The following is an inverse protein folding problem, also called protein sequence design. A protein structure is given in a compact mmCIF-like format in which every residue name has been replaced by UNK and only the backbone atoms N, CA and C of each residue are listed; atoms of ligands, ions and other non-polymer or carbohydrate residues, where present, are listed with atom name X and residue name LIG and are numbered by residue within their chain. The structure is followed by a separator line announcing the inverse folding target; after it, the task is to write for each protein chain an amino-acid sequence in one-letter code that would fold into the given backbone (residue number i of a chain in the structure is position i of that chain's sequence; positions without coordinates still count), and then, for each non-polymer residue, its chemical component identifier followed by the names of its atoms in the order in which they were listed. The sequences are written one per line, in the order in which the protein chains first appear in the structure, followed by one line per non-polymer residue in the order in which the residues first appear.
data_IF_486676549297
#
_entry.id   IF_486676549297
#
_cell.length_a   1.000
_cell.length_b   1.000
_cell.length_c   1.000
_cell.angle_alpha   90.00
_cell.angle_beta   90.00
_cell.angle_gamma   90.00
#
_symmetry.space_group_name_H-M   'P 1'
#
loop_
_entity.id
_entity.type
_entity.pdbx_description
1 polymer ?
#
# COMPACT_ATOMS: atom_id res chain seq x y z
N UNK A 1 32.65 36.52 -5.08
CA UNK A 1 32.53 35.44 -6.09
C UNK A 1 32.40 34.11 -5.54
N UNK A 2 31.08 33.46 -5.72
CA UNK A 2 30.18 32.46 -6.36
C UNK A 2 28.71 32.55 -6.16
N UNK A 3 28.13 32.65 -7.04
CA UNK A 3 26.42 32.06 -7.01
C UNK A 3 25.86 30.86 -7.41
N UNK A 4 25.60 29.83 -6.85
CA UNK A 4 25.23 28.85 -8.10
C UNK A 4 23.95 28.23 -6.81
N UNK A 5 22.67 28.97 -6.82
CA UNK A 5 21.28 28.86 -6.78
C UNK A 5 20.51 28.78 -7.89
N UNK A 6 20.03 27.50 -8.64
CA UNK A 6 18.97 27.23 -9.47
C UNK A 6 18.09 26.17 -9.31
N UNK A 7 17.99 26.14 -8.57
CA UNK A 7 16.15 25.98 -9.05
C UNK A 7 15.45 26.54 -10.24
N UNK A 8 15.33 25.18 -11.61
CA UNK A 8 14.31 25.16 -12.35
C UNK A 8 13.80 23.98 -12.00
N UNK A 9 12.23 24.27 -11.62
CA UNK A 9 11.20 24.41 -12.44
C UNK A 9 10.53 23.56 -13.53
N UNK A 10 9.37 23.28 -13.32
CA UNK A 10 8.31 22.67 -13.61
C UNK A 10 8.32 22.94 -15.60
N UNK A 11 8.42 21.82 -16.22
CA UNK A 11 8.18 21.63 -17.70
C UNK A 11 6.58 21.40 -17.55
N UNK A 12 6.14 22.49 -18.29
CA UNK A 12 4.51 22.44 -18.39
C UNK A 12 4.32 21.82 -19.73
N UNK A 13 3.47 20.99 -19.54
CA UNK A 13 3.01 19.90 -20.56
C UNK A 13 2.14 21.04 -21.61
N UNK A 14 2.63 21.10 -22.29
CA UNK A 14 1.92 22.06 -23.80
C UNK A 14 0.67 21.11 -23.89
N UNK A 15 -0.77 21.64 -23.71
CA UNK A 15 -1.84 21.71 -24.36
C UNK A 15 -2.08 22.02 -25.92
N UNK A 16 -1.29 21.60 -27.06
CA UNK A 16 -1.62 21.94 -28.11
C UNK A 16 -3.42 21.90 -28.46
N UNK A 17 -3.95 23.12 -28.38
CA UNK A 17 -5.67 23.20 -28.83
C UNK A 17 -5.42 22.73 -30.37
N UNK A 18 -6.19 21.74 -30.28
CA UNK A 18 -6.58 21.32 -32.38
C UNK A 18 -7.77 22.41 -32.59
N UNK A 19 -7.90 23.00 -33.11
CA UNK A 19 -8.87 24.13 -34.16
C UNK A 19 -9.49 22.73 -34.83
N UNK A 20 -11.04 23.15 -35.10
CA UNK A 20 -11.92 22.29 -35.67
C UNK A 20 -12.04 21.59 -36.48
N UNK A 21 -11.84 20.40 -36.93
CA UNK A 21 -12.35 19.42 -38.31
C UNK A 21 -13.29 18.31 -37.94
N UNK A 22 -14.36 18.28 -38.56
CA UNK A 22 -15.25 17.40 -38.47
C UNK A 22 -14.96 16.22 -39.37
N UNK A 23 -14.54 14.79 -39.18
CA UNK A 23 -14.70 13.73 -39.66
C UNK A 23 -14.41 12.51 -38.26
N UNK A 24 -15.57 11.48 -38.90
CA UNK A 24 -15.61 10.22 -38.20
C UNK A 24 -14.80 9.51 -38.84
N UNK A 25 -13.67 8.82 -38.28
CA UNK A 25 -12.77 8.10 -38.18
C UNK A 25 -11.85 7.56 -37.26
N UNK A 26 -11.81 6.41 -36.51
CA UNK A 26 -10.78 5.68 -35.66
C UNK A 26 -8.98 6.19 -35.38
N UNK A 27 -9.33 6.64 -34.58
CA UNK A 27 -7.81 7.66 -34.39
C UNK A 27 -6.96 6.50 -34.54
N UNK A 28 -6.11 6.96 -35.12
CA UNK A 28 -4.81 5.57 -35.41
C UNK A 28 -3.68 7.19 -35.32
N UNK A 29 -2.94 7.20 -34.26
CA UNK A 29 -1.92 7.52 -33.71
C UNK A 29 -1.21 7.33 -34.79
N UNK A 30 -0.22 8.78 -35.03
CA UNK A 30 0.45 8.76 -36.47
C UNK A 30 2.16 8.57 -35.90
N UNK A 31 2.82 7.56 -36.76
CA UNK A 31 4.10 6.44 -35.91
C UNK A 31 4.84 8.33 -35.12
N UNK A 32 5.13 7.82 -33.85
CA UNK A 32 5.72 8.68 -33.04
C UNK A 32 4.94 9.36 -31.75
N UNK A 33 3.55 9.33 -32.23
CA UNK A 33 3.01 9.80 -30.93
C UNK A 33 2.34 8.54 -29.80
N UNK A 34 2.38 9.15 -28.84
CA UNK A 34 1.73 8.29 -27.82
C UNK A 34 -0.02 8.08 -27.89
N UNK A 35 0.27 6.85 -27.87
CA UNK A 35 -0.96 6.51 -27.51
C UNK A 35 -1.60 6.90 -25.99
N UNK A 36 -3.32 7.28 -26.12
CA UNK A 36 -3.62 7.32 -24.80
C UNK A 36 -3.72 6.07 -23.30
N UNK A 37 -3.21 4.82 -24.13
CA UNK A 37 -3.14 3.82 -23.15
C UNK A 37 -1.72 3.92 -23.00
N UNK A 38 -0.55 4.31 -23.81
CA UNK A 38 0.91 4.58 -23.33
C UNK A 38 1.15 5.56 -22.43
N UNK A 39 0.42 6.58 -22.21
CA UNK A 39 0.09 7.94 -21.49
C UNK A 39 -0.39 7.15 -19.93
N UNK A 40 -1.38 6.62 -19.87
CA UNK A 40 -2.16 6.45 -18.71
C UNK A 40 -1.06 5.20 -17.84
N UNK A 41 -0.19 4.31 -18.87
CA UNK A 41 0.65 3.49 -18.41
C UNK A 41 1.94 4.31 -17.85
N UNK A 42 2.30 5.35 -18.51
CA UNK A 42 3.44 6.11 -18.46
C UNK A 42 3.09 6.92 -17.30
N UNK A 43 2.32 7.43 -16.98
CA UNK A 43 1.76 7.97 -15.87
C UNK A 43 1.09 7.54 -14.43
N UNK A 44 0.93 6.33 -14.40
CA UNK A 44 0.44 5.34 -13.78
C UNK A 44 2.43 4.55 -13.24
N UNK A 45 2.80 4.37 -13.75
CA UNK A 45 4.18 3.72 -13.79
C UNK A 45 4.88 4.83 -12.87
N UNK A 46 5.16 6.16 -13.60
CA UNK A 46 5.71 7.70 -12.68
C UNK A 46 5.62 7.46 -11.49
N UNK A 47 4.12 7.37 -11.27
CA UNK A 47 3.72 7.73 -9.76
C UNK A 47 4.13 6.54 -8.92
N UNK A 48 3.81 5.45 -9.21
CA UNK A 48 4.38 4.47 -8.43
C UNK A 48 5.59 4.32 -8.06
N UNK A 49 6.70 5.02 -9.32
CA UNK A 49 8.60 4.44 -8.79
C UNK A 49 7.95 5.88 -7.88
N UNK A 50 8.17 7.27 -7.89
CA UNK A 50 8.08 8.29 -7.06
C UNK A 50 7.80 7.55 -5.90
N UNK A 51 6.63 7.23 -5.56
CA UNK A 51 6.25 6.54 -4.03
C UNK A 51 7.12 5.73 -3.45
N UNK A 52 7.32 4.53 -4.04
CA UNK A 52 8.16 3.49 -3.76
C UNK A 52 9.89 4.25 -3.11
N UNK A 53 10.09 5.33 -4.42
CA UNK A 53 11.04 5.92 -4.16
C UNK A 53 11.38 6.58 -2.87
N UNK A 54 9.94 7.27 -2.42
CA UNK A 54 9.53 8.04 -1.10
C UNK A 54 9.63 7.46 0.27
N UNK A 55 9.14 6.54 -0.31
CA UNK A 55 9.17 5.68 1.28
C UNK A 55 10.43 5.04 1.34
N UNK A 56 11.29 4.37 0.71
CA UNK A 56 12.92 3.98 1.02
C UNK A 56 13.65 5.45 1.00
N UNK A 57 13.51 6.70 0.83
CA UNK A 57 13.91 7.75 1.12
C UNK A 57 13.56 8.01 2.62
N UNK A 58 12.53 7.76 3.16
CA UNK A 58 12.09 7.55 4.47
C UNK A 58 13.20 7.07 5.36
N UNK A 59 13.48 5.94 5.22
CA UNK A 59 14.24 5.28 5.86
C UNK A 59 15.93 4.93 5.03
N UNK A 60 16.30 5.60 4.37
CA UNK A 60 17.74 5.86 4.00
C UNK A 60 17.55 6.80 2.79
N UNK A 61 17.74 8.72 2.96
CA UNK A 61 17.55 9.61 2.17
C UNK A 61 18.35 9.55 1.27
N UNK A 62 19.72 9.03 1.50
CA UNK A 62 20.56 9.02 0.54
C UNK A 62 20.60 8.21 -1.07
N UNK A 63 19.48 7.10 -0.72
CA UNK A 63 18.80 5.99 -1.80
C UNK A 63 18.63 7.12 -2.86
N UNK A 64 19.17 6.06 -3.89
CA UNK A 64 18.61 6.25 -5.68
C UNK A 64 18.73 5.54 -6.25
N UNK A 65 17.51 5.08 -7.15
CA UNK A 65 17.70 3.44 -8.31
C UNK A 65 18.64 4.04 -8.64
N UNK A 66 19.28 3.21 -9.78
CA UNK A 66 20.61 2.72 -10.30
C UNK A 66 20.30 3.79 -11.38
N UNK A 67 20.83 4.33 -12.08
CA UNK A 67 20.77 5.36 -13.29
C UNK A 67 20.36 4.24 -14.68
N UNK A 68 19.41 4.24 -15.52
CA UNK A 68 19.67 3.39 -16.61
C UNK A 68 19.73 4.69 -17.93
N UNK A 69 20.25 4.07 -19.05
CA UNK A 69 20.35 5.20 -20.44
C UNK A 69 19.50 4.93 -20.96
N UNK A 70 18.24 5.96 -21.21
CA UNK A 70 17.27 6.03 -21.64
C UNK A 70 17.16 6.71 -23.09
N UNK A 71 16.79 6.45 -23.95
CA UNK A 71 15.81 7.50 -25.47
C UNK A 71 14.63 8.26 -24.34
N UNK A 72 15.05 9.88 -23.60
CA UNK A 72 13.71 10.45 -23.43
C UNK A 72 12.69 10.40 -23.96
N UNK A 73 12.74 10.37 -25.70
CA UNK A 73 11.66 10.47 -26.12
C UNK A 73 10.59 9.27 -26.71
N UNK A 74 11.52 8.15 -25.86
CA UNK A 74 10.70 7.16 -26.17
C UNK A 74 9.89 6.34 -25.31
N UNK A 75 8.02 6.26 -25.00
CA UNK A 75 7.77 6.05 -24.03
C UNK A 75 7.87 4.88 -23.15
N UNK A 76 7.91 3.84 -24.23
CA UNK A 76 8.42 2.39 -23.51
C UNK A 76 9.30 2.72 -22.90
N UNK A 77 10.17 3.00 -23.25
CA UNK A 77 11.94 3.12 -22.26
C UNK A 77 11.49 4.08 -20.90
N UNK A 78 10.83 4.69 -21.09
CA UNK A 78 10.56 5.36 -20.18
C UNK A 78 9.67 4.68 -18.71
N UNK A 79 8.45 4.13 -19.61
CA UNK A 79 7.42 3.03 -18.49
C UNK A 79 8.74 1.86 -18.15
N UNK A 80 9.33 1.23 -19.24
CA UNK A 80 10.65 0.32 -18.61
C UNK A 80 11.53 0.64 -17.17
N UNK A 81 12.06 2.30 -17.03
CA UNK A 81 12.95 3.18 -16.55
C UNK A 81 11.73 3.34 -14.68
N UNK A 82 10.38 3.56 -15.20
CA UNK A 82 9.97 3.71 -13.91
C UNK A 82 9.43 2.20 -12.97
N UNK A 83 9.17 1.40 -14.06
CA UNK A 83 8.66 -0.10 -13.39
C UNK A 83 10.63 -0.44 -12.62
N UNK A 84 11.45 -0.33 -13.50
CA UNK A 84 12.75 -0.48 -12.64
C UNK A 84 13.49 0.03 -11.64
N UNK A 85 12.85 1.63 -11.34
CA UNK A 85 13.34 2.33 -10.23
C UNK A 85 12.21 1.72 -9.00
N UNK A 86 10.99 1.54 -9.56
CA UNK A 86 9.80 1.18 -8.43
C UNK A 86 10.39 -0.57 -8.21
N UNK A 87 10.84 -1.29 -9.02
CA UNK A 87 11.34 -2.58 -8.02
C UNK A 87 12.71 -2.37 -7.32
N UNK A 88 13.61 -1.79 -7.79
CA UNK A 88 14.78 -1.67 -6.96
C UNK A 88 14.18 -0.62 -5.60
N UNK A 89 13.47 0.14 -5.34
CA UNK A 89 13.03 0.79 -4.29
C UNK A 89 12.07 -0.60 -3.31
N UNK A 90 11.16 -1.21 -4.01
CA UNK A 90 11.34 -2.25 -3.27
C UNK A 90 11.77 -3.25 -2.98
N UNK A 91 12.77 -3.51 -3.72
CA UNK A 91 13.96 -4.42 -2.96
C UNK A 91 14.73 -3.83 -1.94
N UNK A 92 14.97 -2.68 -2.18
CA UNK A 92 15.68 -2.14 -0.64
C UNK A 92 14.75 -1.43 0.23
N UNK A 93 13.53 -1.69 0.18
CA UNK A 93 12.26 -1.14 1.20
C UNK A 93 12.44 -2.89 2.12
N UNK A 94 12.21 -3.87 0.81
CA UNK A 94 11.85 -5.20 1.68
C UNK A 94 13.34 -5.88 2.25
N UNK A 95 14.51 -5.13 2.16
CA UNK A 95 15.84 -5.97 2.85
C UNK A 95 15.30 -4.82 4.23
N UNK A 96 14.92 -3.67 4.10
CA UNK A 96 15.13 -2.87 5.13
C UNK A 96 13.51 -3.02 6.15
N UNK A 97 12.68 -3.97 5.65
CA UNK A 97 11.80 -4.70 6.67
C UNK A 97 12.19 -5.82 7.31
N UNK A 98 13.14 -7.06 6.25
CA UNK A 98 13.72 -7.82 7.07
C UNK A 98 14.77 -7.76 8.19
N UNK A 99 14.82 -6.20 8.39
CA UNK A 99 16.31 -6.31 9.36
C UNK A 99 14.96 -5.41 10.22
N UNK A 100 13.95 -4.89 10.03
CA UNK A 100 13.17 -4.38 10.85
C UNK A 100 11.85 -5.68 12.01
N UNK A 101 11.74 -6.57 11.01
CA UNK A 101 11.26 -7.69 11.47
C UNK A 101 11.68 -9.22 11.59
N UNK A 102 12.94 -9.10 11.03
CA UNK A 102 13.32 -10.31 10.91
C UNK A 102 12.41 -11.43 10.75
N UNK A 103 12.57 -12.65 10.89
CA UNK A 103 11.48 -13.96 10.38
C UNK A 103 10.04 -13.64 10.71
N UNK A 104 9.89 -12.68 11.10
CA UNK A 104 8.09 -12.03 11.74
C UNK A 104 7.76 -11.65 10.03
N UNK A 105 8.54 -11.31 9.46
CA UNK A 105 7.89 -10.26 8.22
C UNK A 105 7.87 -11.18 6.86
N UNK A 106 8.63 -12.41 6.77
CA UNK A 106 9.07 -13.23 5.58
C UNK A 106 9.79 -14.60 5.91
N UNK A 107 8.67 -15.45 5.73
CA UNK A 107 9.18 -16.96 6.16
C UNK A 107 9.94 -17.27 4.40
N UNK A 108 10.92 -17.76 4.80
CA UNK A 108 12.27 -17.59 3.45
C UNK A 108 11.69 -18.61 1.98
N UNK A 109 10.19 -19.16 1.87
CA UNK A 109 9.85 -19.54 1.21
C UNK A 109 8.85 -18.32 0.08
N UNK A 110 8.66 -17.24 0.71
CA UNK A 110 8.45 -15.56 0.18
C UNK A 110 8.93 -14.59 -0.78
N UNK A 111 10.38 -15.27 -0.99
CA UNK A 111 10.86 -14.39 -1.06
C UNK A 111 11.12 -13.95 -2.77
N UNK A 112 10.55 -14.94 -3.42
CA UNK A 112 10.59 -14.88 -4.76
C UNK A 112 8.57 -14.51 -5.19
N UNK A 113 8.06 -14.56 -4.27
CA UNK A 113 6.60 -14.19 -4.53
C UNK A 113 6.39 -12.38 -5.35
N UNK A 114 5.82 -12.28 -6.01
CA UNK A 114 5.42 -10.68 -7.01
C UNK A 114 4.74 -10.27 -6.27
N UNK A 115 5.36 -8.96 -5.50
CA UNK A 115 4.72 -8.01 -4.64
C UNK A 115 3.99 -7.23 -5.22
N UNK A 116 2.27 -6.87 -4.71
CA UNK A 116 1.77 -6.04 -4.80
C UNK A 116 2.61 -4.32 -4.62
N UNK A 117 1.58 -3.57 -5.11
CA UNK A 117 2.07 -2.01 -4.84
C UNK A 117 1.84 -1.99 -3.67
N UNK A 118 2.96 -0.73 -3.02
CA UNK A 118 2.74 -0.36 -1.34
C UNK A 118 2.40 1.44 -1.99
N UNK A 119 1.34 1.65 -1.37
CA UNK A 119 1.23 3.61 -1.56
C UNK A 119 0.57 3.89 -0.47
N UNK A 120 0.13 5.27 -1.09
CA UNK A 120 0.20 6.54 0.18
C UNK A 120 0.89 6.09 1.76
N UNK A 121 0.80 6.98 2.13
CA UNK A 121 1.41 7.80 3.27
C UNK A 121 1.25 6.71 4.57
N UNK A 122 2.72 6.52 5.14
CA UNK A 122 2.34 5.67 6.30
C UNK A 122 1.83 6.64 7.60
N UNK A 123 1.46 5.62 8.22
CA UNK A 123 0.81 6.49 9.69
C UNK A 123 1.83 7.36 10.52
N UNK A 124 1.64 8.22 10.70
CA UNK A 124 2.65 9.03 11.58
C UNK A 124 3.33 8.43 12.85
N UNK A 125 4.06 7.65 13.25
CA UNK A 125 4.49 7.65 14.74
C UNK A 125 5.35 8.91 15.12
N UNK A 126 4.81 9.25 15.72
CA UNK A 126 5.59 10.45 16.66
C UNK A 126 6.02 9.98 18.02
N UNK A 127 7.23 10.58 18.53
CA UNK A 127 8.09 10.87 19.50
C UNK A 127 6.96 11.27 20.61
N UNK A 128 6.25 12.67 20.76
CA UNK A 128 5.34 13.17 21.86
C UNK A 128 4.02 11.92 21.61
N UNK A 129 3.67 11.39 21.15
CA UNK A 129 2.02 10.83 21.12
C UNK A 129 2.24 9.77 21.93
N UNK A 130 1.14 9.13 22.62
CA UNK A 130 1.16 8.40 24.20
C UNK A 130 1.58 7.18 23.82
N UNK A 131 2.26 6.03 24.38
CA UNK A 131 2.22 4.92 24.07
C UNK A 131 1.61 4.12 23.70
N UNK A 132 0.18 4.16 23.42
CA UNK A 132 -0.63 3.12 23.04
C UNK A 132 -1.10 3.80 21.64
N UNK A 133 -1.40 5.56 21.48
CA UNK A 133 -1.28 5.99 19.70
C UNK A 133 -0.24 5.68 18.81
N UNK A 134 1.11 5.43 19.45
CA UNK A 134 2.48 4.82 18.70
C UNK A 134 2.34 4.16 18.50
N UNK A 135 1.64 3.15 19.27
CA UNK A 135 1.65 1.55 19.11
C UNK A 135 0.63 1.21 17.95
N UNK A 136 -0.64 2.03 17.90
CA UNK A 136 -1.45 1.68 17.23
C UNK A 136 -0.72 1.80 16.07
N UNK A 137 -0.34 2.97 15.67
CA UNK A 137 0.82 3.22 14.20
C UNK A 137 1.55 2.66 13.92
N UNK A 138 2.48 2.39 15.01
CA UNK A 138 3.02 0.94 14.49
C UNK A 138 2.70 -0.38 13.93
N UNK A 139 1.53 -1.00 14.78
CA UNK A 139 0.60 -1.77 14.31
C UNK A 139 0.03 -1.42 12.42
N UNK A 140 -0.36 -0.45 12.40
CA UNK A 140 -1.06 -0.08 11.26
C UNK A 140 -0.08 -0.19 10.68
N UNK A 141 1.24 0.02 10.57
CA UNK A 141 2.26 0.21 9.35
C UNK A 141 2.98 -1.37 9.43
N UNK A 142 2.82 -1.83 10.18
CA UNK A 142 3.08 -3.06 10.41
C UNK A 142 2.27 -4.12 9.67
N UNK A 143 1.04 -3.77 9.46
CA UNK A 143 -0.31 -4.62 8.93
C UNK A 143 0.09 -4.42 7.56
N UNK A 144 0.34 -3.10 7.06
CA UNK A 144 0.10 -2.99 5.42
C UNK A 144 1.70 -3.20 4.82
N UNK A 145 2.77 -3.59 5.75
CA UNK A 145 4.09 -3.61 5.01
C UNK A 145 4.00 -5.25 4.93
N UNK A 146 3.35 -6.15 6.20
CA UNK A 146 3.29 -7.83 5.86
C UNK A 146 2.16 -8.47 4.69
N UNK A 147 0.72 -7.32 4.33
CA UNK A 147 -0.02 -7.72 3.27
C UNK A 147 0.75 -7.35 2.23
N UNK A 148 1.55 -6.70 1.91
CA UNK A 148 2.50 -5.80 0.87
C UNK A 148 3.53 -7.05 0.10
N UNK A 149 4.24 -7.49 1.37
CA UNK A 149 5.20 -8.33 1.47
C UNK A 149 4.40 -9.84 0.95
N UNK A 150 3.24 -9.96 1.23
CA UNK A 150 2.23 -11.29 0.89
C UNK A 150 2.35 -11.28 -0.38
N UNK A 151 2.23 -9.82 -1.39
CA UNK A 151 1.44 -10.05 -2.71
C UNK A 151 0.31 -9.10 -2.88
N UNK A 152 -0.40 -8.67 -1.91
CA UNK A 152 -1.15 -7.71 -1.69
C UNK A 152 -0.99 -5.99 -2.73
N UNK A 153 -1.86 -5.54 -3.05
CA UNK A 153 -1.84 -4.17 -3.16
C UNK A 153 -2.43 -3.88 -2.27
N UNK A 154 -1.61 -2.53 -1.38
CA UNK A 154 -1.95 -1.83 -0.07
C UNK A 154 -2.03 -0.51 -0.22
N UNK A 155 -2.94 0.16 -0.27
CA UNK A 155 -2.72 1.57 0.01
C UNK A 155 -3.19 2.36 1.31
N UNK A 156 -1.87 2.62 2.11
CA UNK A 156 -2.27 3.28 3.12
C UNK A 156 -2.79 4.34 3.00
N UNK A 157 -3.87 4.93 4.38
CA UNK A 157 -4.56 6.53 4.42
C UNK A 157 -4.97 6.72 2.67
N UNK A 158 -6.07 5.57 2.51
CA UNK A 158 -6.54 6.07 0.62
C UNK A 158 -7.58 7.06 1.34
N UNK A 159 -7.71 7.93 -0.10
CA UNK A 159 -8.89 9.00 -0.23
C UNK A 159 -9.70 8.43 -0.68
N UNK A 160 -10.77 8.42 0.35
CA UNK A 160 -12.34 8.04 0.07
C UNK A 160 -13.62 8.53 0.10
N UNK A 161 -14.68 8.83 -0.64
CA UNK A 161 -15.65 9.81 -0.28
C UNK A 161 -16.13 9.41 0.83
N UNK A 162 -16.54 10.51 1.51
CA UNK A 162 -17.22 10.82 2.64
C UNK A 162 -16.61 11.13 3.49
N UNK A 163 -17.43 11.18 5.01
CA UNK A 163 -15.96 11.36 6.17
C UNK A 163 -15.32 10.27 7.09
N UNK A 164 -15.41 9.09 6.17
CA UNK A 164 -14.61 7.79 6.81
C UNK A 164 -13.08 8.03 6.23
N UNK A 165 -11.89 7.30 6.82
CA UNK A 165 -10.95 7.62 6.82
C UNK A 165 -10.49 5.78 7.19
N UNK A 166 -10.56 5.18 6.29
CA UNK A 166 -10.02 3.56 6.44
C UNK A 166 -8.35 3.95 6.54
N UNK A 167 -7.79 3.03 7.20
CA UNK A 167 -6.38 2.80 7.34
C UNK A 167 -5.92 2.43 5.97
N UNK A 168 -6.31 1.44 5.31
CA UNK A 168 -6.10 0.39 4.15
C UNK A 168 -7.21 0.66 2.64
N UNK A 169 -6.66 0.65 1.53
CA UNK A 169 -7.12 0.35 0.59
C UNK A 169 -6.68 -1.29 0.14
N UNK A 170 -7.18 -2.51 0.37
CA UNK A 170 -6.57 -3.37 0.22
C UNK A 170 -7.13 -4.48 -0.88
N UNK A 171 -6.20 -4.75 -2.61
CA UNK A 171 -6.99 -4.94 -3.56
C UNK A 171 -8.37 -4.20 -4.28
N UNK A 172 -8.11 -2.92 -3.89
CA UNK A 172 -9.35 -2.43 -4.27
C UNK A 172 -10.46 -2.28 -3.00
N UNK A 173 -10.23 -2.71 -2.22
CA UNK A 173 -11.25 -3.07 -1.15
C UNK A 173 -10.80 -2.11 0.13
N UNK A 174 -11.63 -1.44 1.24
CA UNK A 174 -11.04 -0.70 2.17
C UNK A 174 -11.25 -1.78 3.40
N UNK A 175 -10.22 -1.28 4.20
CA UNK A 175 -9.83 -2.03 5.62
C UNK A 175 -9.29 -1.16 7.04
N UNK A 176 -10.22 -1.40 7.88
CA UNK A 176 -9.44 -0.86 8.78
C UNK A 176 -8.42 -1.97 9.72
N UNK A 177 -7.51 -1.88 10.48
CA UNK A 177 -6.17 -2.21 11.50
C UNK A 177 -7.12 -2.36 12.60
N UNK A 178 -6.55 -3.48 13.42
CA UNK A 178 -7.42 -4.06 14.80
C UNK A 178 -6.53 -4.32 15.52
N UNK A 179 -5.18 -4.00 16.25
CA UNK A 179 -4.09 -4.72 16.80
C UNK A 179 -4.90 -4.75 18.38
N UNK A 180 -5.49 -6.08 18.94
CA UNK A 180 -5.57 -6.13 20.37
C UNK A 180 -4.37 -6.47 21.15
N UNK A 181 -4.89 -5.53 22.50
CA UNK A 181 -3.45 -6.34 23.55
C UNK A 181 -4.62 -7.75 24.31
N UNK A 182 -5.49 -7.50 24.38
CA UNK A 182 -6.35 -8.35 25.10
C UNK A 182 -6.15 -10.00 24.42
N UNK A 183 -6.25 -11.02 26.03
CA UNK A 183 -6.31 -12.12 25.59
C UNK A 183 -7.56 -12.67 25.74
N UNK A 184 -8.87 -11.74 25.39
CA UNK A 184 -10.31 -12.20 25.40
C UNK A 184 -10.73 -12.14 24.56
N UNK A 185 -11.16 -13.53 23.67
CA UNK A 185 -11.16 -13.72 22.16
C UNK A 185 -13.04 -12.91 21.97
N UNK A 186 -14.02 -13.00 23.03
CA UNK A 186 -14.88 -12.55 23.23
C UNK A 186 -14.93 -10.70 22.75
N UNK A 187 -13.74 -10.38 23.89
CA UNK A 187 -13.27 -8.89 23.56
C UNK A 187 -12.90 -8.41 22.34
N UNK A 188 -12.54 -9.10 21.68
CA UNK A 188 -12.12 -9.61 20.32
C UNK A 188 -13.03 -8.79 19.24
N UNK A 189 -14.09 -9.90 19.75
CA UNK A 189 -15.05 -9.88 18.67
C UNK A 189 -15.89 -9.15 18.73
N UNK A 190 -16.50 -8.42 20.36
CA UNK A 190 -17.67 -7.62 20.62
C UNK A 190 -16.53 -6.13 20.12
N UNK A 191 -15.09 -6.09 20.18
CA UNK A 191 -14.92 -4.74 19.49
C UNK A 191 -15.33 -4.65 18.05
N UNK A 192 -14.76 -6.19 17.69
CA UNK A 192 -15.29 -5.87 15.69
C UNK A 192 -16.45 -5.39 15.08
N UNK A 193 -17.33 -6.33 16.18
CA UNK A 193 -18.82 -6.13 16.10
C UNK A 193 -19.30 -4.77 16.28
N UNK A 194 -19.12 -4.08 17.13
CA UNK A 194 -19.26 -2.73 17.49
C UNK A 194 -18.74 -2.03 16.20
N UNK A 195 -17.76 -2.27 16.07
CA UNK A 195 -17.42 -1.39 14.62
C UNK A 195 -18.09 -1.59 13.11
N UNK A 196 -18.33 -2.38 12.87
CA UNK A 196 -19.32 -2.77 11.45
C UNK A 196 -20.53 -2.90 11.87
N UNK A 197 -21.47 -2.85 13.09
CA UNK A 197 -22.55 -2.12 13.68
C UNK A 197 -22.82 -0.48 13.56
N UNK A 198 -21.70 0.15 13.70
CA UNK A 198 -21.96 1.35 13.55
C UNK A 198 -21.70 1.82 12.46
N UNK A 199 -21.57 1.03 11.67
CA UNK A 199 -20.97 1.32 9.93
C UNK A 199 -19.71 2.09 9.74
N UNK A 200 -18.62 1.54 10.23
CA UNK A 200 -17.34 2.46 10.12
C UNK A 200 -16.98 2.00 9.45
N UNK A 201 -16.69 0.37 9.82
CA UNK A 201 -15.99 -0.46 8.58
C UNK A 201 -16.56 -2.09 7.95
N UNK A 202 -16.33 -3.09 6.93
CA UNK A 202 -16.88 -3.75 6.47
C UNK A 202 -15.42 -5.35 6.57
N UNK A 203 -14.58 -4.23 6.39
CA UNK A 203 -13.44 -5.20 6.35
C UNK A 203 -12.25 -5.32 7.59
N UNK A 204 -11.84 -5.88 8.00
CA UNK A 204 -10.65 -5.80 8.92
C UNK A 204 -9.52 -6.28 9.04
N UNK A 205 -8.69 -6.04 9.01
CA UNK A 205 -7.42 -7.04 9.55
C UNK A 205 -6.73 -6.60 11.16
N UNK A 206 -6.83 -8.24 11.28
CA UNK A 206 -6.63 -8.30 13.05
C UNK A 206 -5.10 -8.38 13.14
N UNK A 207 -4.20 -7.77 13.84
CA UNK A 207 -2.86 -7.74 14.48
C UNK A 207 -2.67 -8.81 15.39
N UNK A 208 -2.20 -9.46 15.58
CA UNK A 208 -2.37 -10.40 16.93
C UNK A 208 -1.48 -10.32 17.72
N UNK A 209 -0.25 -9.52 17.43
CA UNK A 209 1.02 -9.56 17.76
C UNK A 209 1.41 -9.00 19.22
N UNK A 210 0.20 -8.54 19.75
CA UNK A 210 0.80 -8.48 21.15
C UNK A 210 -0.73 -8.91 21.64
N UNK A 211 -1.00 -9.68 21.48
CA UNK A 211 -2.63 -10.74 22.14
C UNK A 211 -1.44 -12.03 21.91
N UNK A 212 -1.76 -13.04 22.58
CA UNK A 212 -1.62 -14.37 23.16
C UNK A 212 -2.99 -15.42 22.55
N UNK A 213 -3.82 -14.55 21.47
CA UNK A 213 -5.24 -15.57 20.86
C UNK A 213 -4.41 -16.11 19.99
N UNK A 214 -4.59 -16.91 19.94
CA UNK A 214 -4.40 -17.84 18.42
C UNK A 214 -5.86 -17.68 17.18
N UNK A 215 -4.85 -18.68 16.02
CA UNK A 215 -5.79 -18.20 14.94
C UNK A 215 -7.25 -19.07 15.25
N UNK A 216 -7.42 -20.57 16.28
CA UNK A 216 -8.02 -21.19 16.01
C UNK A 216 -9.64 -20.45 16.87
N UNK A 217 -8.60 -19.57 18.03
CA UNK A 217 -10.04 -19.29 18.81
C UNK A 217 -10.65 -17.93 18.42
N UNK A 218 -10.03 -17.31 17.62
CA UNK A 218 -10.48 -16.50 16.94
C UNK A 218 -11.85 -17.10 15.83
N UNK A 219 -11.22 -17.90 15.11
CA UNK A 219 -12.18 -18.52 13.84
C UNK A 219 -12.98 -19.19 14.77
N UNK A 220 -13.17 -20.02 15.81
CA UNK A 220 -14.19 -20.53 16.59
C UNK A 220 -15.09 -19.66 16.98
N UNK A 221 -14.65 -18.41 17.36
CA UNK A 221 -15.82 -17.22 18.02
C UNK A 221 -16.25 -16.89 16.94
N UNK A 222 -15.75 -16.32 16.15
CA UNK A 222 -16.48 -15.58 15.05
C UNK A 222 -17.40 -16.88 13.99
N UNK A 223 -17.29 -17.53 14.23
CA UNK A 223 -17.96 -19.00 13.38
C UNK A 223 -19.11 -18.95 14.40
N UNK A 224 -18.75 -19.28 15.70
CA UNK A 224 -19.97 -19.20 16.81
C UNK A 224 -20.58 -18.39 16.65
N UNK A 225 -20.62 -16.89 16.63
CA UNK A 225 -21.23 -16.11 16.88
C UNK A 225 -21.15 -14.87 16.07
N UNK A 226 -21.82 -15.20 14.62
CA UNK A 226 -21.37 -14.59 13.24
C UNK A 226 -22.03 -13.10 12.82
N UNK A 227 -20.76 -12.21 12.68
CA UNK A 227 -21.57 -10.76 12.67
C UNK A 227 -22.11 -9.81 11.04
N UNK A 228 -23.41 -9.73 11.52
CA UNK A 228 -23.77 -9.33 9.81
C UNK A 228 -23.07 -7.81 9.73
N UNK A 229 -23.16 -8.58 8.24
CA UNK A 229 -22.37 -7.28 7.47
C UNK A 229 -20.62 -7.34 6.98
N UNK A 230 -20.32 -7.96 8.13
CA UNK A 230 -19.07 -8.68 8.33
C UNK A 230 -18.44 -9.17 6.88
N UNK A 231 -17.51 -8.40 6.05
CA UNK A 231 -16.73 -8.88 4.70
C UNK A 231 -16.04 -9.51 5.16
N UNK A 232 -14.45 -9.08 4.89
CA UNK A 232 -13.18 -9.58 4.72
C UNK A 232 -12.88 -9.69 6.44
N UNK A 233 -12.50 -10.70 6.42
CA UNK A 233 -11.28 -10.61 7.45
C UNK A 233 -9.61 -11.13 7.40
N UNK A 234 -9.05 -10.41 7.29
CA UNK A 234 -7.56 -11.13 7.62
C UNK A 234 -6.89 -10.85 8.97
N UNK A 235 -5.89 -11.76 8.93
CA UNK A 235 -5.89 -12.35 10.45
C UNK A 235 -3.80 -12.48 10.23
N UNK A 236 -3.23 -11.60 11.26
CA UNK A 236 -2.12 -11.38 11.21
C UNK A 236 -1.72 -11.93 12.63
N UNK A 237 -0.90 -12.97 12.82
CA UNK A 237 -0.78 -13.83 14.14
C UNK A 237 0.63 -13.60 14.66
N UNK A 238 0.94 -13.95 15.64
CA UNK A 238 2.15 -13.84 16.54
C UNK A 238 3.61 -14.16 15.91
N UNK A 239 3.24 -14.76 14.54
CA UNK A 239 4.52 -15.02 13.99
C UNK A 239 4.57 -14.77 12.42
N UNK A 240 3.72 -13.81 12.29
CA UNK A 240 3.36 -12.65 11.16
C UNK A 240 3.14 -13.33 9.84
N UNK A 241 2.61 -14.76 10.26
CA UNK A 241 2.00 -15.41 9.32
C UNK A 241 0.18 -14.91 8.99
N UNK A 242 0.00 -14.34 7.42
CA UNK A 242 -1.10 -13.41 7.26
C UNK A 242 -1.80 -14.52 6.79
N UNK A 243 -2.98 -14.98 7.65
CA UNK A 243 -4.02 -15.91 7.00
C UNK A 243 -5.82 -14.73 6.83
N UNK A 244 -6.06 -15.40 5.39
CA UNK A 244 -7.31 -14.82 5.14
C UNK A 244 -8.82 -15.91 5.82
N UNK A 245 -9.33 -15.34 7.09
CA UNK A 245 -10.45 -15.96 7.83
C UNK A 245 -11.41 -15.86 6.71
N UNK A 246 -11.74 -17.22 5.52
CA UNK A 246 -12.99 -17.65 4.84
C UNK A 246 -14.28 -17.69 6.01
N UNK A 247 -15.28 -16.49 5.70
CA UNK A 247 -16.59 -16.80 6.36
C UNK A 247 -17.55 -16.41 5.44
N UNK A 248 -18.67 -17.85 6.26
CA UNK A 248 -19.81 -17.33 5.58
C UNK A 248 -20.48 -16.66 7.17
N UNK A 249 -20.50 -15.31 7.09
CA UNK A 249 -20.70 -14.09 8.29
C UNK A 249 -22.14 -13.72 8.29
#
# INVERSE_FOLDING_TARGET
TDPRVASDADNPVTLAQARGGRGRGGGFSGPGEATPSQLGRLENTARLAREAEARVREIDPSWKPEPTLIDPNNIEARIARNESATRQANERYSEHLRELYGDFALPAQRDSAQRGNLTGPRALVRRQDDPETRRGAERENQSADILWLNGHNVEQKPDVPGPKRPDYRIDGEVFDNYAPKTNNVRNVWRTVFEKIEENQTRNVVINLQDSNLTLSQIEEQFRANPISNLGKIWILDQRGNLIYLKGSW
#
